data_IF_988139748459
#
_entry.id   IF_988139748459
#
_cell.length_a   1.000
_cell.length_b   1.000
_cell.length_c   1.000
_cell.angle_alpha   90.00
_cell.angle_beta   90.00
_cell.angle_gamma   90.00
#
_symmetry.space_group_name_H-M   'P 1'
#
loop_
_entity.id
_entity.type
_entity.pdbx_description
1 polymer ?
#
# COMPACT_ATOMS: atom_id res chain seq x y z
N UNK A 1 -27.53 -4.62 24.26
CA UNK A 1 -26.75 -3.81 23.15
C UNK A 1 -25.13 -3.94 24.06
N UNK A 2 -24.76 -5.04 22.98
CA UNK A 2 -22.76 -5.33 23.24
C UNK A 2 -22.72 -3.85 22.83
N UNK A 3 -21.56 -2.95 23.35
CA UNK A 3 -20.88 -2.26 22.78
C UNK A 3 -19.51 -2.83 23.11
N UNK A 4 -19.31 -3.30 21.67
CA UNK A 4 -18.65 -3.58 21.27
C UNK A 4 -16.99 -2.54 20.98
N UNK A 5 -16.13 -2.71 22.63
CA UNK A 5 -15.13 -1.74 23.20
C UNK A 5 -13.79 -2.22 21.44
N UNK A 6 -13.24 -0.93 20.86
CA UNK A 6 -12.15 -1.44 20.30
C UNK A 6 -11.00 -1.41 20.79
N UNK A 7 -10.31 -2.60 21.12
CA UNK A 7 -8.72 -3.03 21.91
C UNK A 7 -7.78 -2.57 20.92
N UNK A 8 -6.84 -1.70 21.92
CA UNK A 8 -5.80 -1.28 21.13
C UNK A 8 -4.57 -2.55 21.60
N UNK A 9 -4.52 -2.67 20.44
CA UNK A 9 -3.06 -3.80 20.51
C UNK A 9 -1.89 -3.29 19.75
N UNK A 10 -0.73 -4.15 19.79
CA UNK A 10 0.75 -3.67 18.73
C UNK A 10 0.83 -4.75 17.76
N UNK A 11 0.89 -4.64 16.64
CA UNK A 11 0.90 -5.32 15.70
C UNK A 11 2.10 -6.26 15.64
N UNK A 12 3.16 -6.44 16.05
CA UNK A 12 3.74 -7.37 16.79
C UNK A 12 3.31 -8.09 17.50
N UNK A 13 2.13 -8.14 18.12
CA UNK A 13 1.29 -9.10 19.24
C UNK A 13 0.58 -9.93 18.48
N UNK A 14 0.23 -9.56 17.50
CA UNK A 14 -0.45 -10.08 16.58
C UNK A 14 0.28 -11.29 14.99
N UNK A 15 0.71 -10.50 14.72
CA UNK A 15 1.73 -11.21 13.53
C UNK A 15 2.93 -10.39 13.54
N UNK A 16 3.48 -11.60 12.93
CA UNK A 16 5.06 -11.83 12.66
C UNK A 16 5.58 -10.32 11.54
N UNK A 17 6.40 -9.64 12.22
CA UNK A 17 6.93 -8.26 11.51
C UNK A 17 8.18 -8.54 11.01
N UNK A 18 8.62 -8.94 10.06
CA UNK A 18 9.89 -9.12 9.50
C UNK A 18 10.03 -8.60 8.37
N UNK A 19 11.88 -9.11 7.18
CA UNK A 19 11.77 -8.68 6.19
C UNK A 19 12.17 -9.78 5.08
N UNK A 20 12.83 -10.46 4.23
CA UNK A 20 12.96 -11.05 3.88
C UNK A 20 14.98 -11.51 3.46
N UNK A 21 15.25 -12.47 2.89
CA UNK A 21 16.75 -12.58 2.69
C UNK A 21 17.21 -11.69 1.51
N UNK A 22 18.42 -11.08 1.66
CA UNK A 22 19.21 -10.20 0.65
C UNK A 22 18.95 -10.31 -0.72
N UNK A 23 18.63 -9.85 -1.71
CA UNK A 23 18.84 -10.44 -3.26
C UNK A 23 19.92 -8.80 -3.16
N UNK A 24 21.14 -9.38 -4.30
CA UNK A 24 22.42 -8.76 -4.63
C UNK A 24 21.66 -7.54 -6.05
N UNK A 25 21.95 -6.62 -6.55
CA UNK A 25 22.01 -6.07 -8.01
C UNK A 25 22.40 -7.07 -9.15
N UNK A 26 23.54 -7.89 -8.59
CA UNK A 26 24.02 -8.90 -9.68
C UNK A 26 22.73 -9.91 -9.85
N UNK A 27 21.71 -10.36 -8.95
CA UNK A 27 21.05 -11.46 -8.91
C UNK A 27 19.61 -10.97 -9.75
N UNK A 28 19.35 -9.94 -9.83
CA UNK A 28 19.03 -9.50 -10.70
C UNK A 28 18.59 -9.89 -12.35
N UNK A 29 17.41 -9.73 -12.65
CA UNK A 29 17.03 -10.72 -13.78
C UNK A 29 16.31 -9.82 -14.63
N UNK A 30 15.98 -10.20 -16.27
CA UNK A 30 15.13 -9.46 -16.93
C UNK A 30 13.43 -10.24 -17.23
N UNK A 31 13.37 -11.04 -16.22
CA UNK A 31 12.27 -12.30 -16.34
C UNK A 31 12.18 -12.91 -14.98
N UNK A 32 11.19 -13.48 -14.68
CA UNK A 32 11.08 -14.28 -13.05
C UNK A 32 9.99 -14.06 -12.23
N UNK A 33 10.26 -13.92 -11.24
CA UNK A 33 9.18 -13.14 -9.90
C UNK A 33 9.60 -11.83 -9.62
N UNK A 34 9.05 -11.26 -9.93
CA UNK A 34 8.50 -9.82 -9.56
C UNK A 34 9.43 -9.27 -8.13
N UNK A 35 9.88 -8.22 -8.51
CA UNK A 35 11.23 -7.82 -7.38
C UNK A 35 11.00 -6.76 -7.10
N UNK A 36 10.36 -6.01 -5.99
CA UNK A 36 9.60 -4.61 -5.43
C UNK A 36 10.78 -3.77 -4.62
N UNK A 37 10.73 -2.54 -4.43
CA UNK A 37 11.45 -1.44 -3.95
C UNK A 37 10.74 -0.77 -3.29
N UNK A 38 11.16 -0.05 -2.37
CA UNK A 38 10.11 0.95 -1.46
C UNK A 38 9.51 1.78 -3.01
N UNK A 39 10.00 2.62 -3.99
CA UNK A 39 9.76 3.09 -4.85
C UNK A 39 8.35 2.52 -5.79
N UNK A 40 8.09 1.12 -5.58
CA UNK A 40 7.38 0.30 -6.41
C UNK A 40 6.16 0.73 -5.92
N UNK A 41 6.12 0.42 -4.15
CA UNK A 41 5.43 0.45 -3.38
C UNK A 41 4.57 1.89 -3.77
N UNK A 42 4.93 2.93 -3.84
CA UNK A 42 4.89 4.27 -3.95
C UNK A 42 4.15 4.81 -4.91
N UNK A 43 4.60 4.13 -6.33
CA UNK A 43 3.73 4.11 -7.66
C UNK A 43 2.65 3.10 -7.47
N UNK A 44 2.53 1.84 -6.58
CA UNK A 44 1.32 1.54 -6.54
C UNK A 44 -0.14 2.50 -6.27
N UNK A 45 0.48 3.17 -4.84
CA UNK A 45 0.06 3.75 -4.33
C UNK A 45 -0.92 5.11 -4.99
N UNK A 46 0.09 5.55 -5.69
CA UNK A 46 -0.47 6.24 -6.63
C UNK A 46 -1.20 6.22 -7.51
N UNK A 47 -1.05 5.16 -8.31
CA UNK A 47 -2.01 4.43 -9.53
C UNK A 47 -1.19 4.56 -10.36
N UNK A 48 0.35 4.76 -10.57
CA UNK A 48 1.16 5.10 -11.34
C UNK A 48 1.73 4.08 -12.05
N UNK A 49 2.16 3.70 -13.42
CA UNK A 49 2.87 2.29 -13.66
C UNK A 49 4.81 2.74 -13.08
N UNK A 50 4.92 1.31 -13.38
CA UNK A 50 6.28 0.96 -12.92
C UNK A 50 6.79 1.13 -13.81
N UNK A 51 8.43 2.15 -13.91
CA UNK A 51 8.76 2.31 -15.00
C UNK A 51 10.23 1.10 -14.15
N UNK A 52 11.08 0.25 -15.48
CA UNK A 52 11.84 0.00 -15.12
C UNK A 52 11.84 -1.30 -14.14
N UNK A 53 10.48 -2.20 -14.58
CA UNK A 53 10.30 -3.62 -13.35
C UNK A 53 11.60 -4.38 -13.04
N UNK A 54 11.64 -4.96 -12.29
CA UNK A 54 13.08 -5.59 -12.18
C UNK A 54 12.67 -7.47 -11.31
N UNK A 55 13.30 -8.06 -11.33
CA UNK A 55 12.78 -9.60 -11.26
C UNK A 55 14.16 -10.11 -11.02
N UNK A 56 13.91 -11.73 -10.20
CA UNK A 56 14.64 -12.62 -9.93
C UNK A 56 14.15 -13.97 -10.11
N UNK A 57 15.29 -14.50 -9.94
CA UNK A 57 15.06 -15.90 -11.15
C UNK A 57 14.06 -16.94 -9.99
N UNK A 58 13.08 -17.90 -11.03
CA UNK A 58 12.09 -19.02 -10.05
C UNK A 58 13.07 -19.67 -8.80
N UNK A 59 14.13 -20.06 -8.93
CA UNK A 59 15.03 -20.72 -8.65
C UNK A 59 15.78 -20.01 -7.03
N UNK A 60 16.17 -18.74 -7.30
CA UNK A 60 16.23 -17.88 -6.10
C UNK A 60 15.18 -17.85 -5.22
N UNK A 61 14.12 -17.41 -5.85
CA UNK A 61 12.77 -17.00 -5.39
C UNK A 61 12.58 -18.70 -4.47
N UNK A 62 12.34 -19.82 -4.85
CA UNK A 62 12.36 -20.46 -4.29
C UNK A 62 13.31 -21.16 -2.94
N UNK A 63 14.21 -20.64 -3.06
CA UNK A 63 15.41 -20.93 -2.37
C UNK A 63 15.43 -19.90 -1.08
N UNK A 64 15.00 -18.87 -1.25
CA UNK A 64 15.15 -17.66 -0.50
C UNK A 64 13.65 -17.95 0.29
N UNK A 65 12.59 -17.97 -0.40
CA UNK A 65 11.21 -17.99 0.03
C UNK A 65 11.10 -19.12 1.17
N UNK A 66 11.93 -20.23 1.55
CA UNK A 66 12.14 -21.60 2.19
C UNK A 66 12.20 -21.19 3.10
N UNK A 67 13.28 -19.91 3.47
CA UNK A 67 13.90 -19.16 4.48
C UNK A 67 13.17 -18.39 5.17
N UNK A 68 12.85 -17.22 4.03
CA UNK A 68 12.18 -16.21 4.87
C UNK A 68 10.85 -16.21 4.95
N UNK A 69 9.80 -17.79 4.39
CA UNK A 69 8.53 -17.10 4.06
C UNK A 69 8.04 -16.87 2.78
N UNK A 70 6.96 -17.11 2.10
CA UNK A 70 6.11 -16.92 1.09
C UNK A 70 5.62 -15.53 1.44
N UNK A 71 5.42 -14.19 1.17
CA UNK A 71 4.33 -13.42 1.03
C UNK A 71 3.08 -13.45 0.75
N UNK A 72 1.84 -13.61 1.09
CA UNK A 72 0.84 -13.98 0.69
C UNK A 72 -0.29 -13.07 0.88
N UNK A 73 -1.48 -13.61 0.30
CA UNK A 73 -3.17 -12.77 0.19
C UNK A 73 -3.47 -12.72 1.76
N UNK A 74 -3.34 -11.01 2.00
CA UNK A 74 -3.75 -10.30 3.02
C UNK A 74 -2.90 -9.86 3.53
N UNK A 75 -1.20 -10.26 3.42
CA UNK A 75 -0.36 -9.63 3.90
C UNK A 75 0.54 -7.98 3.80
N UNK A 76 0.87 -7.39 4.44
CA UNK A 76 1.13 -5.85 4.08
C UNK A 76 2.58 -5.45 4.02
N UNK A 77 3.07 -5.21 2.78
CA UNK A 77 3.91 -4.48 2.59
C UNK A 77 4.23 -2.92 2.76
N UNK A 78 5.24 -2.49 3.32
CA UNK A 78 5.26 -1.18 3.92
C UNK A 78 6.79 -0.42 3.75
N UNK A 79 6.69 0.81 3.37
CA UNK A 79 8.11 1.53 3.12
C UNK A 79 8.31 1.87 4.50
N UNK A 80 9.50 1.42 4.65
CA UNK A 80 11.10 1.62 5.65
C UNK A 80 11.83 2.69 5.53
N UNK A 81 11.98 2.90 4.45
CA UNK A 81 12.92 4.04 4.06
C UNK A 81 12.27 4.94 2.89
N UNK A 82 12.75 6.31 2.69
CA UNK A 82 12.47 7.34 1.59
C UNK A 82 11.08 7.57 1.85
N UNK A 83 10.26 7.41 1.34
CA UNK A 83 8.53 8.39 1.67
C UNK A 83 8.17 6.48 2.27
N UNK A 84 8.54 6.59 3.55
CA UNK A 84 8.36 5.84 4.73
C UNK A 84 6.59 5.60 5.25
N UNK A 85 6.16 4.41 5.11
CA UNK A 85 4.41 4.14 5.87
C UNK A 85 3.62 3.99 4.65
N UNK A 86 4.29 3.86 3.61
CA UNK A 86 3.16 3.88 2.74
C UNK A 86 3.10 2.00 2.67
N UNK A 87 1.97 1.69 2.76
CA UNK A 87 1.53 0.24 2.44
C UNK A 87 1.27 -0.44 0.77
N UNK A 88 1.58 -1.48 1.14
CA UNK A 88 0.85 -1.87 0.02
C UNK A 88 0.06 -3.30 0.75
N UNK A 89 -1.33 -3.72 0.24
CA UNK A 89 -1.91 -5.10 0.52
C UNK A 89 -1.96 -6.19 -0.69
N UNK A 90 -1.14 -7.07 -0.31
CA UNK A 90 -1.34 -8.22 -1.03
C UNK A 90 -2.75 -8.78 -1.14
N UNK A 91 -3.43 -8.63 -2.81
CA UNK A 91 -4.33 -9.09 -3.08
C UNK A 91 -4.37 -10.36 -3.99
N UNK A 92 -3.22 -11.25 -4.52
CA UNK A 92 -3.11 -11.88 -5.37
C UNK A 92 -2.42 -12.71 -5.21
N UNK A 93 -2.48 -14.18 -5.29
CA UNK A 93 -1.17 -15.21 -5.12
C UNK A 93 0.07 -14.97 -6.09
N UNK A 94 0.01 -13.90 -6.89
CA UNK A 94 1.84 -13.66 -7.76
C UNK A 94 2.19 -13.80 -6.74
N UNK A 95 3.40 -14.57 -7.16
CA UNK A 95 4.66 -14.59 -6.52
C UNK A 95 5.39 -13.22 -6.32
N UNK A 96 5.89 -12.88 -5.40
CA UNK A 96 6.45 -11.69 -5.32
C UNK A 96 7.78 -11.84 -4.37
N UNK A 97 8.40 -10.92 -4.74
CA UNK A 97 9.96 -11.00 -3.81
C UNK A 97 10.26 -9.12 -3.32
N UNK A 98 10.52 -8.73 -2.37
CA UNK A 98 11.48 -7.67 -2.29
C UNK A 98 12.50 -7.31 -1.90
N UNK A 99 13.02 -5.73 -1.69
CA UNK A 99 14.19 -5.18 -1.65
C UNK A 99 14.25 -5.30 0.18
N UNK A 100 15.50 -5.92 0.80
CA UNK A 100 15.34 -6.06 2.46
C UNK A 100 15.78 -4.87 2.83
N UNK A 101 15.28 -4.52 3.88
CA UNK A 101 15.88 -3.28 4.64
C UNK A 101 15.04 -1.49 4.54
N UNK A 102 14.42 -2.16 3.30
CA UNK A 102 13.72 -0.45 2.41
C UNK A 102 12.07 -1.20 2.69
N UNK A 103 11.63 -2.42 2.70
CA UNK A 103 10.40 -2.96 3.24
C UNK A 103 9.87 -3.72 4.18
N UNK A 104 9.36 -3.74 5.07
CA UNK A 104 8.66 -3.95 6.00
C UNK A 104 7.73 -5.00 5.66
N UNK A 105 7.46 -6.25 6.21
CA UNK A 105 6.45 -7.65 6.21
C UNK A 105 5.64 -7.33 7.24
N UNK A 106 4.87 -7.24 7.42
CA UNK A 106 3.33 -7.67 8.15
C UNK A 106 2.92 -9.02 7.95
N UNK A 107 3.24 -9.75 8.39
CA UNK A 107 2.92 -11.30 7.60
C UNK A 107 1.26 -11.41 8.57
N UNK A 108 0.36 -11.07 7.86
CA UNK A 108 -0.94 -10.86 8.44
C UNK A 108 -1.66 -12.37 8.81
N UNK A 109 -1.33 -13.44 8.11
CA UNK A 109 -2.16 -14.45 8.44
C UNK A 109 -3.29 -14.69 8.79
N UNK A 110 -4.14 -14.09 8.52
CA UNK A 110 -5.84 -14.14 8.36
C UNK A 110 -5.91 -13.20 9.96
N UNK A 111 -5.09 -12.70 11.09
CA UNK A 111 -5.41 -12.20 12.38
C UNK A 111 -5.81 -11.13 12.10
N UNK A 112 -5.84 -10.21 10.61
CA UNK A 112 -7.14 -8.68 10.69
C UNK A 112 -7.40 -9.01 9.65
N UNK A 113 -8.21 -8.35 9.24
CA UNK A 113 -8.78 -8.78 7.32
C UNK A 113 -8.32 -7.63 7.01
N UNK A 114 -7.63 -7.81 5.65
CA UNK A 114 -7.10 -7.57 4.60
C UNK A 114 -7.16 -5.89 4.80
N UNK A 115 -8.21 -5.74 4.06
CA UNK A 115 -8.50 -4.46 3.69
C UNK A 115 -8.92 -3.38 4.99
N UNK A 116 -9.37 -4.07 6.29
CA UNK A 116 -9.45 -3.25 7.27
C UNK A 116 -7.86 -2.75 7.83
N UNK A 117 -7.33 -3.62 7.67
CA UNK A 117 -5.52 -3.43 7.69
C UNK A 117 -5.09 -2.33 6.86
N UNK A 118 -5.15 -2.70 5.86
CA UNK A 118 -4.59 -1.23 4.40
C UNK A 118 -5.09 -0.22 5.36
N UNK A 119 -6.89 -0.04 5.19
CA UNK A 119 -7.22 1.32 5.45
C UNK A 119 -6.95 1.95 6.64
N UNK A 120 -6.75 0.86 8.17
CA UNK A 120 -6.01 1.24 9.54
C UNK A 120 -4.61 2.13 9.29
N UNK A 121 -4.01 1.16 8.56
CA UNK A 121 -2.72 1.66 8.19
C UNK A 121 -1.83 3.14 7.53
N UNK A 122 -3.57 3.64 6.64
CA UNK A 122 -3.46 4.29 5.63
C UNK A 122 -3.83 5.79 6.72
N UNK A 123 -4.69 5.29 7.82
CA UNK A 123 -5.06 6.70 8.84
C UNK A 123 -4.17 7.34 9.46
N UNK A 124 -4.58 8.53 9.81
CA UNK A 124 -3.99 9.38 10.55
C UNK A 124 -3.21 9.11 12.01
N UNK A 125 -3.86 8.12 12.27
CA UNK A 125 -3.58 7.45 13.55
C UNK A 125 -2.06 6.44 13.69
N UNK A 126 -2.13 5.85 12.67
CA UNK A 126 -0.77 4.95 12.16
C UNK A 126 0.34 5.86 11.69
N UNK A 127 -0.26 6.48 10.51
CA UNK A 127 0.64 7.53 10.09
C UNK A 127 1.24 8.39 10.72
N UNK A 128 0.51 9.23 11.88
CA UNK A 128 1.44 10.29 12.81
C UNK A 128 2.04 9.68 13.49
N UNK A 129 1.68 8.29 14.43
CA UNK A 129 2.93 7.28 14.73
C UNK A 129 3.94 6.71 14.15
N UNK A 130 3.80 6.63 12.70
CA UNK A 130 5.10 6.40 11.71
C UNK A 130 6.06 7.65 12.25
N UNK A 131 5.60 8.80 11.81
CA UNK A 131 6.11 9.84 11.50
C UNK A 131 6.79 10.14 12.73
N UNK A 132 6.42 10.01 14.01
CA UNK A 132 6.77 10.37 15.03
C UNK A 132 8.16 9.38 15.77
N UNK A 133 7.35 8.22 15.22
CA UNK A 133 8.75 6.97 15.98
C UNK A 133 9.94 7.16 14.95
N UNK A 134 9.83 7.71 13.30
CA UNK A 134 10.84 7.67 12.87
C UNK A 134 12.00 8.76 13.43
N UNK A 135 11.54 9.70 14.03
CA UNK A 135 12.05 10.42 14.50
C UNK A 135 12.37 12.09 13.75
N UNK A 136 13.26 13.03 14.03
CA UNK A 136 13.10 13.95 13.57
C UNK A 136 14.62 14.13 12.89
N UNK A 137 15.14 13.30 11.80
CA UNK A 137 16.12 13.80 11.43
C UNK A 137 16.52 13.18 9.82
N UNK A 138 17.44 13.61 9.12
CA UNK A 138 17.52 14.08 7.63
C UNK A 138 17.05 13.04 6.90
N UNK A 139 16.83 11.64 7.37
CA UNK A 139 16.44 10.48 7.26
C UNK A 139 15.52 9.47 7.91
N UNK A 140 14.48 9.94 7.81
CA UNK A 140 13.46 8.99 9.35
C UNK A 140 13.35 7.51 8.30
N UNK A 141 13.31 6.79 9.55
CA UNK A 141 13.27 5.42 9.06
C UNK A 141 12.59 4.69 9.69
N UNK A 142 11.41 4.18 9.08
CA UNK A 142 10.58 3.19 9.92
C UNK A 142 11.07 1.27 10.16
N UNK A 143 11.47 1.17 11.10
CA UNK A 143 11.71 -0.24 11.32
C UNK A 143 11.13 -1.36 11.66
N UNK A 144 11.67 -2.80 11.61
CA UNK A 144 10.58 -3.65 11.95
C UNK A 144 10.46 -3.53 13.45
N UNK A 145 11.18 -3.40 14.84
CA UNK A 145 10.80 -2.70 15.81
C UNK A 145 10.31 -1.69 15.85
N UNK A 146 10.10 -0.75 14.59
CA UNK A 146 9.14 0.31 15.39
C UNK A 146 7.62 -0.16 15.13
N UNK A 147 7.86 -1.48 13.34
CA UNK A 147 6.23 -1.86 13.14
C UNK A 147 5.74 -2.31 14.35
N UNK A 148 6.77 -3.54 15.10
CA UNK A 148 6.12 -4.19 16.01
C UNK A 148 5.85 -3.44 16.88
N UNK A 149 6.08 -2.25 17.02
CA UNK A 149 5.16 -1.36 18.24
C UNK A 149 4.48 -0.90 18.01
N UNK A 150 3.64 -0.96 16.42
CA UNK A 150 2.81 0.07 16.42
C UNK A 150 1.61 -0.14 16.56
N UNK A 151 1.10 0.64 17.27
CA UNK A 151 -0.93 0.74 17.61
C UNK A 151 -1.72 -0.03 16.37
N UNK A 152 -2.65 -0.35 16.83
CA UNK A 152 -3.86 -0.66 15.88
C UNK A 152 -5.11 -0.74 16.91
N UNK A 153 -5.99 -0.37 16.89
CA UNK A 153 -7.60 -0.43 16.85
C UNK A 153 -8.55 -1.80 16.39
N UNK A 154 -8.65 -2.46 17.28
CA UNK A 154 -8.94 -3.36 16.42
C UNK A 154 -10.84 -3.64 16.65
N UNK A 155 -11.94 -3.36 16.08
CA UNK A 155 -13.29 -4.11 16.31
C UNK A 155 -12.98 -5.47 16.25
N UNK A 156 -14.64 -5.95 16.57
CA UNK A 156 -14.88 -7.04 15.77
C UNK A 156 -14.73 -7.50 14.49
N UNK A 157 -14.03 -8.75 13.95
CA UNK A 157 -13.95 -9.24 13.24
C UNK A 157 -15.16 -8.85 11.97
N UNK A 158 -16.13 -9.15 11.97
CA UNK A 158 -17.75 -8.62 11.37
C UNK A 158 -17.12 -7.18 11.26
N UNK A 159 -17.18 -6.31 12.25
CA UNK A 159 -16.75 -4.92 12.06
C UNK A 159 -15.81 -4.43 11.15
N UNK A 160 -14.87 -5.22 11.28
CA UNK A 160 -13.40 -5.24 10.42
C UNK A 160 -14.02 -5.28 8.62
N UNK A 161 -14.39 -6.80 8.57
CA UNK A 161 -14.96 -6.58 7.38
C UNK A 161 -15.80 -5.69 6.27
N UNK A 162 -16.88 -4.99 7.30
CA UNK A 162 -18.13 -4.17 7.26
C UNK A 162 -17.05 -2.66 6.79
N UNK A 163 -16.25 -2.13 7.63
CA UNK A 163 -15.18 -1.31 7.37
C UNK A 163 -14.18 -1.39 6.40
N UNK A 164 -13.96 -2.26 5.91
CA UNK A 164 -13.27 -2.62 4.89
C UNK A 164 -13.94 -2.69 3.73
N UNK A 165 -14.91 -3.07 3.96
CA UNK A 165 -16.43 -3.16 2.24
C UNK A 165 -16.52 -1.74 2.12
N UNK A 166 -17.02 -0.64 3.04
CA UNK A 166 -17.24 0.67 2.81
C UNK A 166 -15.84 1.54 2.24
N UNK A 167 -15.09 1.34 3.05
CA UNK A 167 -14.06 2.24 2.42
C UNK A 167 -13.10 1.66 1.12
N UNK A 168 -13.31 0.42 0.56
CA UNK A 168 -13.49 0.04 -0.70
C UNK A 168 -13.96 0.36 -1.60
N UNK A 169 -15.12 0.63 -1.45
CA UNK A 169 -16.52 0.84 -2.14
C UNK A 169 -15.72 2.47 -2.16
N UNK A 170 -15.79 3.34 -1.05
CA UNK A 170 -15.38 5.01 -0.99
C UNK A 170 -14.24 5.12 -2.23
N UNK A 171 -13.35 4.42 -2.18
CA UNK A 171 -11.82 4.64 -2.81
C UNK A 171 -12.37 4.15 -4.55
N UNK A 172 -13.42 3.21 -4.93
CA UNK A 172 -13.86 3.10 -5.79
C UNK A 172 -14.16 4.31 -6.83
N UNK A 173 -15.76 4.84 -5.97
CA UNK A 173 -16.14 5.70 -6.24
C UNK A 173 -15.28 6.91 -6.34
N UNK A 174 -14.33 7.39 -5.60
CA UNK A 174 -13.42 8.18 -5.69
C UNK A 174 -12.23 8.34 -6.95
N UNK A 175 -12.22 6.88 -7.19
CA UNK A 175 -10.97 6.56 -8.50
C UNK A 175 -11.76 6.97 -9.45
N UNK A 176 -13.29 6.51 -9.82
CA UNK A 176 -13.99 7.09 -10.55
C UNK A 176 -14.60 8.13 -11.06
N UNK A 177 -14.76 8.55 -9.90
CA UNK A 177 -15.03 10.70 -10.21
C UNK A 177 -13.60 11.19 -10.77
N UNK A 178 -12.59 10.87 -10.21
CA UNK A 178 -11.21 11.54 -10.87
C UNK A 178 -11.18 11.30 -12.58
N UNK A 179 -11.55 9.63 -12.79
CA UNK A 179 -11.22 9.22 -14.13
C UNK A 179 -12.31 10.11 -15.05
N UNK A 180 -13.40 10.90 -14.20
CA UNK A 180 -14.41 11.03 -15.12
C UNK A 180 -14.70 12.69 -15.20
N UNK A 181 -13.56 13.46 -14.06
CA UNK A 181 -13.39 14.82 -14.31
C UNK A 181 -12.98 15.80 -15.54
N UNK A 182 -11.72 15.30 -16.36
CA UNK A 182 -11.31 15.41 -17.39
C UNK A 182 -12.93 15.62 -18.66
N UNK A 183 -13.51 14.76 -18.55
CA UNK A 183 -14.85 14.54 -19.73
C UNK A 183 -15.73 15.39 -19.75
N UNK A 184 -16.08 15.76 -18.32
CA UNK A 184 -17.01 17.18 -18.23
C UNK A 184 -16.35 18.42 -18.05
N UNK A 185 -15.14 19.13 -18.16
CA UNK A 185 -14.83 20.28 -18.58
C UNK A 185 -14.58 20.15 -20.18
N UNK A 186 -14.32 19.09 -20.99
CA UNK A 186 -14.65 19.64 -22.05
C UNK A 186 -16.10 19.85 -23.22
N UNK A 187 -16.90 19.47 -22.48
CA UNK A 187 -18.27 20.14 -22.79
C UNK A 187 -18.77 21.34 -22.41
N UNK A 188 -18.61 22.10 -21.76
CA UNK A 188 -18.63 23.06 -20.99
C UNK A 188 -18.43 24.70 -21.96
N UNK A 189 -17.12 24.27 -23.18
CA UNK A 189 -16.50 25.25 -23.45
C UNK A 189 -17.31 25.38 -24.88
N UNK A 190 -17.79 24.59 -25.59
CA UNK A 190 -18.43 24.68 -27.07
C UNK A 190 -19.86 25.44 -27.51
N UNK A 191 -19.99 26.73 -26.91
CA UNK A 191 -21.21 26.97 -27.05
C UNK A 191 -21.35 28.20 -26.45
N UNK A 192 -19.83 29.27 -27.54
CA UNK A 192 -20.42 30.95 -27.39
C UNK A 192 -19.99 30.80 -29.42
N UNK A 193 -20.79 30.84 -30.38
CA UNK A 193 -20.77 31.24 -31.33
C UNK A 193 -21.23 32.64 -31.83
N UNK A 194 -20.04 33.35 -32.30
CA UNK A 194 -20.13 34.50 -32.46
C UNK A 194 -21.58 34.81 -33.25
N UNK A 195 -22.37 35.78 -32.75
CA UNK A 195 -23.37 36.64 -33.39
C UNK A 195 -23.27 37.95 -33.41
N UNK A 196 -22.51 38.75 -34.16
CA UNK A 196 -22.67 39.93 -34.81
C UNK A 196 -21.43 40.20 -35.60
N UNK A 197 -22.66 41.14 -36.43
CA UNK A 197 -22.07 41.73 -37.93
C UNK A 197 -22.59 41.34 -39.45
N UNK A 198 -23.59 41.25 -39.56
CA UNK A 198 -23.96 41.86 -41.05
C UNK A 198 -25.20 42.89 -40.83
N UNK A 199 -24.90 43.87 -41.05
CA UNK A 199 -25.98 45.21 -41.19
C UNK A 199 -24.95 46.68 -41.08
N UNK A 200 -24.42 47.02 -42.70
CA UNK A 200 -24.25 48.01 -43.15
C UNK A 200 -23.48 48.13 -44.64
N UNK A 201 -24.29 48.60 -45.98
CA UNK A 201 -23.80 48.83 -46.78
C UNK A 201 -24.77 48.88 -48.06
#
# INVERSE_FOLDING_TARGET
MDTSTWEQRKLGELMDVASVRRVHQEDWTDEGVRFLRARDLVSFAKNESIEDPLFISSEMYKEYSAQSGKVSVGDLLVTGVGTIGVPWLVTSDNPVYFKDGNIIWFKNRYSIDGGFFYHSFTASAIQNYINEAAGIGTVGTYTIETGKKTPIWLPSRQEQREIAAMMTHLDTLITLHQRMGPIFCFCAHGSRTNFASTLQG
#
